data_IF_898086566762
#
_entry.id   IF_898086566762
#
_cell.length_a   1.000
_cell.length_b   1.000
_cell.length_c   1.000
_cell.angle_alpha   90.00
_cell.angle_beta   90.00
_cell.angle_gamma   90.00
#
_symmetry.space_group_name_H-M   'P 1'
#
loop_
_entity.id
_entity.type
_entity.pdbx_description
1 polymer ?
#
# COMPACT_ATOMS: atom_id res chain seq x y z
N UNK A 1 16.24 3.11 -5.13
CA UNK A 1 15.96 3.98 -5.53
C UNK A 1 15.35 4.81 -7.35
N UNK A 2 14.09 4.70 -7.50
CA UNK A 2 13.73 4.93 -8.52
C UNK A 2 14.20 6.94 -9.28
N UNK A 3 14.74 6.53 -10.32
CA UNK A 3 15.28 8.07 -11.06
C UNK A 3 14.07 9.16 -11.18
N UNK A 4 14.28 9.89 -10.13
CA UNK A 4 13.46 11.45 -10.46
C UNK A 4 13.67 11.52 -12.69
N UNK A 5 12.46 11.22 -12.61
CA UNK A 5 12.57 11.70 -14.57
C UNK A 5 11.60 12.77 -14.49
N UNK A 6 12.25 13.95 -15.44
CA UNK A 6 11.07 15.04 -15.66
C UNK A 6 10.02 14.24 -16.60
N UNK A 7 9.31 15.12 -16.24
CA UNK A 7 7.27 14.20 -16.88
C UNK A 7 7.52 14.72 -18.66
N UNK A 8 7.41 14.02 -19.10
CA UNK A 8 7.35 14.35 -20.82
C UNK A 8 6.12 14.34 -21.14
N UNK A 9 5.08 14.19 -20.27
CA UNK A 9 3.74 14.56 -20.53
C UNK A 9 2.71 15.84 -19.78
N UNK A 10 1.82 16.23 -20.56
CA UNK A 10 1.20 17.62 -19.29
C UNK A 10 0.34 16.59 -18.17
N UNK A 11 -0.05 15.68 -18.42
CA UNK A 11 -0.67 14.67 -17.83
C UNK A 11 0.20 14.11 -16.63
N UNK A 12 1.70 13.30 -17.04
CA UNK A 12 2.21 13.10 -16.02
C UNK A 12 3.02 14.45 -15.52
N UNK A 13 2.74 15.40 -15.97
CA UNK A 13 3.65 16.86 -14.89
C UNK A 13 2.39 16.87 -13.93
N UNK A 14 1.23 16.49 -14.19
CA UNK A 14 0.06 16.88 -13.13
C UNK A 14 -0.51 16.17 -11.94
N UNK A 15 -0.21 14.28 -12.43
CA UNK A 15 0.51 13.40 -11.68
C UNK A 15 1.30 13.58 -10.47
N UNK A 16 2.25 13.91 -10.50
CA UNK A 16 3.63 14.32 -10.01
C UNK A 16 3.54 15.99 -8.79
N UNK A 17 2.69 16.53 -9.49
CA UNK A 17 2.48 17.37 -8.99
C UNK A 17 1.36 17.40 -7.49
N UNK A 18 0.15 16.01 -7.77
CA UNK A 18 -0.31 15.77 -7.01
C UNK A 18 0.43 15.10 -5.99
N UNK A 19 1.54 14.68 -6.31
CA UNK A 19 2.33 13.43 -5.13
C UNK A 19 3.05 14.36 -4.27
N UNK A 20 3.45 15.65 -5.09
CA UNK A 20 4.44 16.79 -4.21
C UNK A 20 4.12 16.99 -2.79
N UNK A 21 4.85 17.17 -1.85
CA UNK A 21 4.59 17.92 -0.81
C UNK A 21 3.66 19.13 -0.63
N UNK A 22 2.30 19.47 -0.25
CA UNK A 22 1.82 20.56 0.30
C UNK A 22 2.26 20.76 1.81
N UNK A 23 1.44 22.14 1.62
CA UNK A 23 1.43 23.26 3.07
C UNK A 23 -0.01 22.64 3.49
N UNK A 24 -0.77 22.44 3.17
CA UNK A 24 -2.27 22.08 3.66
C UNK A 24 -2.32 20.26 3.27
N UNK A 25 -2.14 18.77 3.79
CA UNK A 25 -2.36 17.80 3.38
C UNK A 25 -3.20 17.40 3.06
N UNK A 26 -2.99 16.66 1.80
CA UNK A 26 -4.80 15.49 1.94
C UNK A 26 -4.47 14.35 2.34
N UNK A 27 -6.23 14.09 2.31
CA UNK A 27 -6.30 12.88 3.51
C UNK A 27 -5.25 11.28 2.81
N UNK A 28 -5.09 11.21 4.04
CA UNK A 28 -3.93 9.67 3.95
C UNK A 28 -4.79 8.35 2.90
N UNK A 29 -4.16 8.33 2.02
CA UNK A 29 -4.64 6.92 1.04
C UNK A 29 -4.42 5.79 1.61
N UNK A 30 -4.67 4.79 1.57
CA UNK A 30 -5.01 3.21 2.44
C UNK A 30 -4.61 2.37 1.29
N UNK A 31 -3.37 1.54 0.73
CA UNK A 31 -3.37 0.53 0.04
C UNK A 31 -3.40 -0.63 0.39
N UNK A 32 -4.35 -1.24 -0.01
CA UNK A 32 -4.97 -2.62 0.47
C UNK A 32 -4.25 -3.82 0.04
N UNK A 33 -3.10 -4.65 0.69
CA UNK A 33 -2.67 -5.91 -0.26
C UNK A 33 -2.98 -7.23 0.34
N UNK A 34 -2.91 -8.00 -0.17
CA UNK A 34 -2.53 -9.29 -0.16
C UNK A 34 -1.32 -9.79 -0.76
N UNK A 35 -1.18 -10.68 1.03
CA UNK A 35 0.33 -11.07 1.31
C UNK A 35 0.01 -12.84 0.41
N UNK A 36 1.21 -13.36 0.63
CA UNK A 36 1.52 -15.10 0.15
C UNK A 36 -0.13 -16.12 0.76
N UNK A 37 0.24 -15.56 2.08
CA UNK A 37 -1.16 -16.98 2.44
C UNK A 37 -1.62 -16.24 2.82
N UNK A 38 -3.07 -16.20 2.63
CA UNK A 38 -4.82 -15.40 3.11
C UNK A 38 -5.21 -16.10 3.65
N UNK A 39 -6.53 -15.78 4.58
CA UNK A 39 -7.95 -16.52 5.06
C UNK A 39 -8.76 -16.05 4.41
N UNK A 40 -9.90 -16.93 4.06
CA UNK A 40 -11.01 -16.43 4.02
C UNK A 40 -11.62 -15.26 4.98
N UNK A 41 -11.68 -15.59 6.24
CA UNK A 41 -11.99 -14.56 7.29
C UNK A 41 -10.59 -12.97 7.18
N UNK A 42 -9.64 -13.16 6.78
CA UNK A 42 -9.08 -12.18 6.27
C UNK A 42 -9.35 -11.05 5.38
N UNK A 43 -9.68 -12.00 4.36
CA UNK A 43 -10.05 -11.78 2.81
C UNK A 43 -11.58 -10.51 3.39
N UNK A 44 -12.21 -11.14 4.25
CA UNK A 44 -13.73 -10.44 4.66
C UNK A 44 -13.00 -9.09 5.57
N UNK A 45 -12.67 -9.22 5.89
CA UNK A 45 -11.69 -8.15 7.05
C UNK A 45 -11.40 -6.70 6.18
N UNK A 46 -10.56 -7.36 5.03
CA UNK A 46 -9.87 -6.32 4.28
C UNK A 46 -10.99 -6.13 3.20
N UNK A 47 -11.79 -6.49 2.71
CA UNK A 47 -13.31 -6.27 2.01
C UNK A 47 -13.90 -5.12 2.81
N UNK A 48 -14.01 -5.60 4.36
CA UNK A 48 -14.84 -4.56 5.32
C UNK A 48 -14.32 -3.21 5.34
N UNK A 49 -12.18 -2.90 5.67
CA UNK A 49 -11.89 -2.25 5.82
C UNK A 49 -11.74 -1.26 3.97
N UNK A 50 -11.92 -2.18 3.49
CA UNK A 50 -11.68 -1.11 2.00
C UNK A 50 -13.44 -0.30 1.71
N UNK A 51 -14.23 -1.31 2.19
CA UNK A 51 -15.60 -0.45 1.92
C UNK A 51 -15.72 0.82 2.71
N UNK A 52 -15.21 0.82 4.31
CA UNK A 52 -14.78 1.85 5.23
C UNK A 52 -14.26 3.41 4.89
N UNK A 53 -12.96 2.81 3.56
CA UNK A 53 -12.26 3.66 2.98
C UNK A 53 -12.58 3.87 1.99
N UNK A 54 -13.44 3.72 1.44
CA UNK A 54 -13.93 3.51 -0.17
C UNK A 54 -13.47 4.91 -0.90
N UNK A 55 -13.81 6.37 -0.44
CA UNK A 55 -13.32 7.44 -1.15
C UNK A 55 -11.63 7.24 -1.44
N UNK A 56 -10.72 6.79 -0.61
CA UNK A 56 -9.40 6.97 0.16
C UNK A 56 -8.96 5.87 0.08
N UNK A 57 -8.86 4.76 -0.44
CA UNK A 57 -8.51 3.51 -0.56
C UNK A 57 -8.56 2.59 -2.10
N UNK A 58 -6.83 2.09 -2.24
CA UNK A 58 -6.79 1.59 -3.40
C UNK A 58 -6.63 0.22 -3.12
N UNK A 59 -7.19 -1.32 -3.74
CA UNK A 59 -6.97 -2.39 -3.32
C UNK A 59 -6.69 -3.20 -4.69
N UNK A 60 -5.39 -4.07 -4.23
CA UNK A 60 -4.81 -4.83 -5.17
C UNK A 60 -5.55 -6.07 -5.21
N UNK A 61 -6.55 -6.96 -6.25
CA UNK A 61 -7.05 -8.58 -5.65
C UNK A 61 -5.99 -9.70 -5.55
N UNK A 62 -4.73 -9.03 -6.57
CA UNK A 62 -3.68 -10.07 -7.04
C UNK A 62 -2.99 -10.43 -5.59
N UNK A 63 -2.73 -11.59 -5.39
CA UNK A 63 -1.98 -12.52 -4.63
C UNK A 63 0.02 -11.69 -4.70
N UNK A 64 0.83 -11.51 -3.70
CA UNK A 64 2.03 -10.80 -3.96
C UNK A 64 3.09 -11.40 -3.51
N UNK A 65 3.61 -12.25 -3.95
CA UNK A 65 4.74 -13.58 -3.28
C UNK A 65 5.88 -12.54 -2.30
N UNK A 66 6.02 -11.56 -3.60
CA UNK A 66 7.62 -10.89 -2.60
C UNK A 66 6.93 -9.92 -1.09
N UNK A 67 5.62 -9.80 -0.89
CA UNK A 67 5.20 -8.82 0.60
C UNK A 67 5.64 -9.89 1.73
N UNK A 68 6.84 -9.83 2.54
CA UNK A 68 6.84 -10.29 3.28
C UNK A 68 7.52 -9.17 4.27
N UNK A 69 7.13 -8.50 4.87
CA UNK A 69 7.39 -6.88 5.68
C UNK A 69 8.44 -7.02 6.75
N UNK A 70 8.46 -8.04 7.19
CA UNK A 70 9.28 -8.42 8.09
C UNK A 70 10.60 -9.26 8.04
N UNK A 71 10.99 -9.81 6.59
CA UNK A 71 11.79 -10.30 6.08
C UNK A 71 12.61 -9.18 5.43
N UNK A 72 13.86 -9.33 5.66
CA UNK A 72 15.43 -8.24 4.91
C UNK A 72 14.53 -8.17 3.63
N UNK A 73 14.87 -7.28 2.71
CA UNK A 73 14.02 -6.65 1.44
C UNK A 73 12.96 -6.82 1.77
N UNK A 74 11.58 -7.11 2.52
CA UNK A 74 9.65 -6.87 1.55
C UNK A 74 9.99 -5.65 2.12
N UNK A 75 10.82 -4.17 2.73
CA UNK A 75 10.49 -2.93 2.75
C UNK A 75 10.22 -2.48 1.73
N UNK A 76 11.03 -2.79 0.75
CA UNK A 76 11.67 -2.30 -0.50
C UNK A 76 10.17 -2.34 -1.58
N UNK A 77 9.94 -3.48 -1.58
CA UNK A 77 8.69 -4.01 -2.31
C UNK A 77 7.13 -2.94 -1.80
N UNK A 78 6.90 -2.78 -0.64
CA UNK A 78 5.74 -2.02 0.12
C UNK A 78 6.29 -0.47 -0.42
N UNK A 79 7.26 0.22 -0.34
CA UNK A 79 8.02 1.30 -1.04
C UNK A 79 7.68 1.32 -2.49
N UNK A 80 7.80 0.57 -2.95
CA UNK A 80 7.26 0.27 -4.42
C UNK A 80 5.93 0.86 -4.76
N UNK A 81 5.20 -0.39 -3.89
CA UNK A 81 3.63 0.13 -3.95
C UNK A 81 3.35 1.43 -3.31
N UNK A 82 3.96 2.03 -2.37
CA UNK A 82 3.36 3.01 -1.84
C UNK A 82 3.68 4.37 -3.30
N UNK A 83 4.92 4.34 -3.46
CA UNK A 83 5.29 5.52 -4.39
C UNK A 83 4.07 5.04 -6.12
N UNK A 84 4.28 4.18 -6.23
CA UNK A 84 3.71 3.98 -7.33
C UNK A 84 2.08 4.48 -7.73
N UNK A 85 1.46 4.03 -5.97
CA UNK A 85 -0.05 4.59 -6.04
C UNK A 85 -0.23 5.98 -5.02
N UNK A 86 0.65 6.49 -4.20
CA UNK A 86 0.79 7.82 -3.83
C UNK A 86 -0.38 7.11 -2.38
N UNK A 87 -0.30 5.90 -1.69
CA UNK A 87 -0.43 5.75 -0.32
C UNK A 87 0.56 5.53 0.79
N UNK A 88 0.21 6.48 1.76
CA UNK A 88 0.81 6.50 2.60
C UNK A 88 0.52 5.39 4.23
N UNK A 89 -0.45 5.24 4.12
CA UNK A 89 -1.42 3.51 4.70
C UNK A 89 -1.30 2.10 3.97
N UNK A 90 -0.50 1.25 4.32
CA UNK A 90 -0.64 0.09 3.81
C UNK A 90 -0.71 -0.95 4.88
N UNK A 91 -2.16 -1.36 4.22
CA UNK A 91 -2.74 -2.72 5.22
C UNK A 91 -2.07 -4.01 3.71
N UNK A 92 -1.29 -5.29 4.97
CA UNK A 92 -1.25 -6.58 4.61
C UNK A 92 -2.49 -7.61 4.98
N UNK A 93 -2.68 -8.47 4.59
CA UNK A 93 -3.04 -9.48 4.87
C UNK A 93 -2.24 -10.97 4.80
N UNK A 94 -1.23 -11.65 6.18
CA UNK A 94 -1.21 -11.95 5.74
C UNK A 94 -0.71 -13.23 6.71
N UNK A 95 -0.37 -14.84 6.54
CA UNK A 95 -0.73 -15.97 7.45
C UNK A 95 0.46 -16.13 8.12
N UNK A 96 1.17 -15.91 8.97
CA UNK A 96 2.36 -16.77 10.13
C UNK A 96 2.21 -17.76 10.66
N UNK A 97 2.87 -18.54 10.33
CA UNK A 97 2.20 -19.82 11.17
C UNK A 97 2.67 -20.49 12.48
N UNK A 98 3.45 -18.77 13.29
CA UNK A 98 3.91 -19.12 14.64
C UNK A 98 2.91 -18.00 15.13
N UNK A 99 1.85 -17.28 14.40
CA UNK A 99 0.45 -16.97 15.08
C UNK A 99 -0.85 -17.05 14.16
N UNK A 100 -2.34 -17.69 14.97
CA UNK A 100 -3.46 -17.60 14.21
C UNK A 100 -3.47 -16.27 13.64
N UNK A 101 -3.69 -15.71 12.40
CA UNK A 101 -4.88 -14.44 11.82
C UNK A 101 -3.84 -13.37 12.21
N UNK A 102 -2.74 -12.75 12.07
CA UNK A 102 -2.36 -11.20 12.10
C UNK A 102 -2.56 -10.56 11.51
N UNK A 103 -3.68 -9.71 10.80
CA UNK A 103 -3.69 -8.79 10.05
C UNK A 103 -2.77 -7.15 10.47
N UNK A 104 -1.60 -7.35 9.74
CA UNK A 104 -0.57 -6.27 9.74
C UNK A 104 -1.01 -4.90 9.37
N UNK A 105 -1.23 -3.72 10.31
CA UNK A 105 -1.41 -2.72 9.82
C UNK A 105 0.11 -1.97 9.84
N UNK A 106 0.83 -1.87 8.30
CA UNK A 106 1.62 -1.36 8.43
C UNK A 106 1.67 0.52 8.34
N UNK A 107 1.46 1.30 8.98
CA UNK A 107 2.04 2.60 9.36
C UNK A 107 3.16 2.78 8.32
N UNK A 108 3.90 2.06 7.12
CA UNK A 108 4.84 3.38 6.61
C UNK A 108 4.70 4.69 5.96
N UNK A 109 4.68 5.43 7.38
CA UNK A 109 5.33 7.16 7.10
C UNK A 109 6.42 7.06 6.35
N UNK A 110 6.51 7.12 4.96
CA UNK A 110 7.03 7.45 4.05
C UNK A 110 6.77 8.65 3.65
N UNK A 111 7.37 9.79 4.34
CA UNK A 111 7.04 11.41 3.93
C UNK A 111 8.56 11.70 3.56
#
# INVERSE_FOLDING_TARGET
>A
MVAIRAPKSHRAKRELLKHAPKLVETGKKTLVLHGTKTSAVLNSVLADLFHLKRDNAVRYSKKNENIRPFESGGETSLEFFSLKTDCSLIVVSSIYSICNYRLLLLFLAIW
#
